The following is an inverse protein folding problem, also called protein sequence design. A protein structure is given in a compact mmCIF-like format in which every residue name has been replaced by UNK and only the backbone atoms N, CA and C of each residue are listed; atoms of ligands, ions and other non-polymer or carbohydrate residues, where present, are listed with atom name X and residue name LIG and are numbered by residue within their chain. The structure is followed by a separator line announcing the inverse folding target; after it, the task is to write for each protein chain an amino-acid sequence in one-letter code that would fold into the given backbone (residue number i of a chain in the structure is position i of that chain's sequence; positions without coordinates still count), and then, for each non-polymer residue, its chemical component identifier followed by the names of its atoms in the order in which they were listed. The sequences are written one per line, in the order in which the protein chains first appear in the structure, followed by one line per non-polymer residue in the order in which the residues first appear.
data_IF_014116109120
#
_entry.id   IF_014116109120
#
_cell.length_a   1.000
_cell.length_b   1.000
_cell.length_c   1.000
_cell.angle_alpha   90.00
_cell.angle_beta   90.00
_cell.angle_gamma   90.00
#
_symmetry.space_group_name_H-M   'P 1'
#
loop_
_entity.id
_entity.type
_entity.pdbx_description
1 polymer ?
#
# COMPACT_ATOMS: atom_id res chain seq x y z
N UNK A 1 -22.92 -19.34 29.83
CA UNK A 1 -22.93 -20.90 30.00
C UNK A 1 -21.92 -20.81 31.14
N UNK A 2 -22.80 -21.91 32.54
CA UNK A 2 -22.01 -22.78 33.17
C UNK A 2 -20.85 -23.63 32.70
N UNK A 3 -20.08 -23.30 32.97
CA UNK A 3 -19.05 -24.44 33.19
C UNK A 3 -19.67 -25.93 33.72
N UNK A 4 -19.18 -26.97 32.24
CA UNK A 4 -19.75 -28.61 32.99
C UNK A 4 -18.12 -29.28 33.26
N UNK A 5 -17.67 -29.83 33.79
CA UNK A 5 -16.50 -30.39 34.70
C UNK A 5 -16.51 -31.97 33.13
N UNK A 6 -15.67 -31.92 32.13
CA UNK A 6 -15.29 -33.39 31.08
C UNK A 6 -16.03 -34.61 32.33
N UNK A 7 -16.29 -35.58 31.78
CA UNK A 7 -16.87 -36.83 32.54
C UNK A 7 -15.41 -37.67 32.75
N UNK A 8 -14.11 -37.07 32.16
CA UNK A 8 -13.12 -37.65 31.78
C UNK A 8 -11.80 -36.77 32.89
N UNK A 9 -12.45 -35.77 33.87
CA UNK A 9 -11.24 -34.74 34.78
C UNK A 9 -10.95 -35.45 35.87
N UNK A 10 -11.60 -36.54 36.57
CA UNK A 10 -11.44 -37.43 37.37
C UNK A 10 -10.44 -38.59 37.37
N UNK A 11 -10.46 -38.75 35.65
CA UNK A 11 -9.22 -40.14 35.00
C UNK A 11 -7.80 -39.71 36.44
N UNK A 12 -7.62 -41.13 36.86
CA UNK A 12 -6.29 -41.30 37.72
C UNK A 12 -4.79 -40.91 36.86
N UNK A 13 -4.15 -40.77 37.69
CA UNK A 13 -2.30 -40.19 36.74
C UNK A 13 -1.98 -41.12 35.59
N UNK A 14 -2.56 -42.22 35.80
CA UNK A 14 -1.91 -43.75 35.20
C UNK A 14 -3.18 -44.08 33.81
N UNK A 15 -4.33 -43.55 34.12
CA UNK A 15 -5.20 -43.08 32.75
C UNK A 15 -4.56 -42.06 31.88
N UNK A 16 -4.52 -41.38 32.35
CA UNK A 16 -4.02 -40.14 31.87
C UNK A 16 -2.70 -40.52 31.38
N UNK A 17 -1.79 -40.85 31.79
CA UNK A 17 -0.28 -41.02 30.88
C UNK A 17 -0.76 -42.19 29.65
N UNK A 18 -1.63 -43.09 30.26
CA UNK A 18 -2.16 -44.03 29.03
C UNK A 18 -2.33 -43.22 27.78
N UNK A 19 -3.41 -42.59 27.75
CA UNK A 19 -4.18 -41.80 26.95
C UNK A 19 -2.73 -40.80 26.35
N UNK A 20 -2.13 -40.52 26.95
CA UNK A 20 -1.20 -39.82 26.26
C UNK A 20 0.34 -40.12 25.95
N UNK A 21 0.62 -41.38 26.11
CA UNK A 21 1.12 -42.21 25.01
C UNK A 21 0.62 -42.29 23.68
N UNK A 22 -1.08 -42.81 23.90
CA UNK A 22 -1.54 -42.79 22.68
C UNK A 22 -1.71 -41.56 21.60
N UNK A 23 -1.75 -40.15 22.18
CA UNK A 23 -1.36 -39.03 21.50
C UNK A 23 -0.34 -39.00 21.02
N UNK A 24 0.86 -39.23 21.54
CA UNK A 24 2.27 -39.27 21.50
C UNK A 24 2.24 -39.99 20.21
N UNK A 25 2.26 -40.85 19.70
CA UNK A 25 1.94 -41.92 18.65
C UNK A 25 0.92 -41.73 17.58
N UNK A 26 -0.22 -41.18 18.15
CA UNK A 26 -1.53 -40.08 17.35
C UNK A 26 -1.81 -41.82 16.66
N UNK A 27 -2.19 -42.85 17.52
CA UNK A 27 -3.21 -43.97 17.24
C UNK A 27 -4.59 -43.12 17.21
N UNK A 28 -5.41 -44.03 16.91
CA UNK A 28 -6.59 -44.15 16.45
C UNK A 28 -7.62 -43.07 17.90
N UNK A 29 -6.86 -43.87 18.97
CA UNK A 29 -7.58 -43.25 20.10
C UNK A 29 -7.08 -42.21 20.33
N UNK A 30 -5.74 -41.57 20.37
CA UNK A 30 -5.02 -40.70 20.57
C UNK A 30 -5.49 -39.68 19.60
N UNK A 31 -5.86 -39.71 18.70
CA UNK A 31 -6.47 -39.12 17.93
C UNK A 31 -8.15 -38.41 18.12
N UNK A 32 -8.64 -38.78 19.13
CA UNK A 32 -9.79 -38.56 19.95
C UNK A 32 -9.62 -37.94 20.86
N UNK A 33 -8.40 -37.63 21.02
CA UNK A 33 -8.10 -36.68 22.72
C UNK A 33 -7.46 -36.07 22.61
N UNK A 34 -7.28 -35.36 23.41
CA UNK A 34 -6.91 -33.86 23.50
C UNK A 34 -6.52 -33.60 25.39
N UNK A 35 -4.84 -33.04 25.68
CA UNK A 35 -4.60 -32.74 26.76
C UNK A 35 -5.13 -31.54 27.49
N UNK A 36 -5.99 -31.52 28.44
CA UNK A 36 -6.28 -30.13 29.17
C UNK A 36 -5.67 -30.35 30.44
N UNK A 37 -5.30 -28.89 31.22
CA UNK A 37 -5.18 -28.63 32.13
C UNK A 37 -6.40 -28.68 33.19
N UNK A 38 -5.69 -29.04 34.43
CA UNK A 38 -7.01 -29.22 35.36
C UNK A 38 -7.11 -28.06 36.51
N UNK A 39 -7.74 -26.73 36.08
CA UNK A 39 -8.02 -25.87 36.73
C UNK A 39 -8.93 -25.32 36.72
N UNK A 40 -10.22 -24.27 36.92
CA UNK A 40 -11.77 -24.11 37.72
C UNK A 40 -12.37 -24.06 36.62
N UNK A 41 -13.38 -25.00 36.71
CA UNK A 41 -14.34 -24.60 35.84
C UNK A 41 -15.98 -24.00 35.65
N UNK A 42 -15.48 -23.48 36.62
CA UNK A 42 -16.23 -22.54 37.53
C UNK A 42 -16.31 -21.05 36.89
N UNK A 43 -14.98 -20.89 36.71
CA UNK A 43 -13.61 -19.56 37.05
C UNK A 43 -14.75 -18.29 36.08
N UNK A 44 -14.94 -17.57 36.49
CA UNK A 44 -15.36 -16.29 35.61
C UNK A 44 -14.51 -16.22 34.39
N UNK A 45 -13.56 -16.10 34.58
CA UNK A 45 -12.45 -15.69 33.53
C UNK A 45 -12.55 -17.36 32.67
N UNK A 46 -13.41 -17.55 31.56
CA UNK A 46 -13.36 -18.68 30.87
C UNK A 46 -12.58 -19.13 30.48
N UNK A 47 -10.82 -17.87 29.84
CA UNK A 47 -9.32 -19.32 29.74
C UNK A 47 -8.76 -19.97 31.02
N UNK A 48 -9.29 -19.08 32.06
CA UNK A 48 -9.37 -20.47 33.35
C UNK A 48 -9.93 -21.32 33.19
N UNK A 49 -10.84 -21.95 32.15
CA UNK A 49 -11.82 -23.29 32.15
C UNK A 49 -10.71 -24.24 32.00
N UNK A 50 -10.07 -25.21 32.24
CA UNK A 50 -9.77 -25.97 31.96
C UNK A 50 -8.64 -26.79 30.30
N UNK A 51 -8.21 -25.15 29.93
CA UNK A 51 -7.71 -25.37 28.68
C UNK A 51 -7.51 -25.99 27.65
N UNK A 52 -7.08 -26.55 26.53
CA UNK A 52 -6.85 -27.44 25.89
C UNK A 52 -5.13 -27.16 25.61
N UNK A 53 -4.32 -28.26 26.52
CA UNK A 53 -2.31 -27.59 26.32
C UNK A 53 -2.60 -28.32 25.31
N UNK A 54 -2.86 -29.85 24.65
CA UNK A 54 -2.18 -30.41 23.31
C UNK A 54 -3.31 -31.17 22.69
N UNK A 55 -3.30 -31.32 21.13
CA UNK A 55 -3.90 -31.37 20.54
C UNK A 55 -2.74 -32.29 19.62
N UNK A 56 -3.65 -33.74 19.14
CA UNK A 56 -3.53 -34.13 18.14
C UNK A 56 -3.47 -33.84 16.27
N UNK A 57 -2.39 -34.09 15.38
CA UNK A 57 -2.21 -33.26 13.74
C UNK A 57 -1.23 -34.53 13.57
N UNK A 58 -2.22 -34.92 12.49
CA UNK A 58 -1.50 -36.02 11.57
C UNK A 58 -0.38 -35.39 10.47
N UNK A 59 -0.51 -34.09 10.15
CA UNK A 59 -0.33 -33.63 9.34
C UNK A 59 1.14 -33.34 9.38
N UNK A 60 1.98 -33.47 8.45
CA UNK A 60 3.73 -33.00 8.62
C UNK A 60 4.01 -31.49 8.90
N UNK A 61 4.45 -31.26 10.19
CA UNK A 61 5.02 -29.96 10.09
C UNK A 61 6.49 -29.63 9.10
N UNK A 62 6.11 -28.27 8.70
CA UNK A 62 6.95 -27.49 7.48
C UNK A 62 8.38 -27.53 8.24
N UNK A 63 8.67 -27.61 9.32
CA UNK A 63 9.77 -27.60 9.75
C UNK A 63 10.30 -29.23 10.13
N UNK A 64 9.51 -30.08 10.77
CA UNK A 64 9.83 -30.92 11.46
C UNK A 64 9.37 -31.93 11.22
N UNK A 65 8.91 -32.02 10.22
CA UNK A 65 8.04 -33.18 9.20
C UNK A 65 7.43 -34.34 10.03
N UNK A 66 7.46 -35.20 9.89
CA UNK A 66 6.26 -35.98 10.87
C UNK A 66 6.96 -36.24 12.42
N UNK A 67 7.63 -35.99 12.72
CA UNK A 67 8.71 -36.03 13.77
C UNK A 67 7.56 -36.55 15.19
N UNK A 68 6.72 -35.00 15.40
CA UNK A 68 5.65 -35.25 16.22
C UNK A 68 4.29 -35.48 15.77
N UNK A 69 3.24 -36.02 16.36
CA UNK A 69 1.76 -36.38 15.97
C UNK A 69 0.87 -35.26 16.62
N UNK A 70 1.40 -35.08 17.64
CA UNK A 70 0.70 -33.19 18.80
C UNK A 70 1.59 -32.30 18.85
N UNK A 71 0.54 -31.19 18.79
CA UNK A 71 1.00 -30.23 19.36
C UNK A 71 0.49 -29.17 20.11
N UNK A 72 0.95 -28.51 20.71
CA UNK A 72 0.77 -27.69 22.11
C UNK A 72 -0.29 -26.79 21.34
N UNK A 73 -1.46 -25.86 22.11
CA UNK A 73 -2.05 -24.93 21.98
C UNK A 73 -0.96 -23.50 22.00
N UNK A 74 -1.40 -22.55 21.41
CA UNK A 74 -1.11 -21.21 21.56
C UNK A 74 -0.84 -21.18 22.75
N UNK A 75 -1.90 -20.35 23.99
CA UNK A 75 -2.06 -20.67 25.40
C UNK A 75 -0.88 -21.18 25.97
N UNK A 76 -1.03 -22.51 25.62
CA UNK A 76 0.25 -23.24 26.94
C UNK A 76 1.53 -23.11 26.16
N UNK A 77 2.33 -23.23 24.64
CA UNK A 77 2.96 -22.87 24.28
C UNK A 77 4.11 -21.29 24.79
N UNK A 78 3.14 -20.65 24.34
CA UNK A 78 3.56 -18.94 24.84
C UNK A 78 4.43 -18.58 25.52
N UNK A 79 3.40 -19.16 27.15
CA UNK A 79 4.18 -18.38 28.45
C UNK A 79 5.31 -19.58 28.67
N UNK A 80 5.52 -20.66 28.01
CA UNK A 80 6.76 -21.47 28.26
C UNK A 80 7.80 -21.41 27.23
N UNK A 81 7.51 -20.59 26.43
CA UNK A 81 8.65 -20.13 25.48
C UNK A 81 9.06 -19.20 25.70
N UNK A 82 8.46 -17.79 26.28
CA UNK A 82 8.81 -16.43 26.78
C UNK A 82 9.51 -16.71 27.84
N UNK A 83 9.19 -17.35 28.35
CA UNK A 83 10.15 -17.96 30.09
C UNK A 83 11.50 -18.52 29.99
N UNK A 84 11.15 -19.66 28.56
CA UNK A 84 12.43 -20.10 28.91
C UNK A 84 13.39 -19.24 27.77
N UNK A 85 13.21 -18.09 27.25
CA UNK A 85 14.27 -17.47 26.07
C UNK A 85 14.24 -16.48 26.92
N UNK A 86 13.80 -15.87 28.31
CA UNK A 86 13.89 -14.77 29.29
C UNK A 86 13.29 -13.66 28.90
N UNK A 87 12.15 -13.36 27.90
CA UNK A 87 11.46 -12.46 27.67
C UNK A 87 11.05 -11.70 29.11
N UNK A 88 11.30 -10.76 29.16
CA UNK A 88 11.09 -9.57 30.39
C UNK A 88 9.99 -8.78 30.30
N UNK A 89 9.52 -8.69 28.78
CA UNK A 89 8.66 -7.78 28.68
C UNK A 89 7.71 -8.57 27.18
N UNK A 90 6.10 -9.33 27.43
CA UNK A 90 5.50 -9.44 26.31
C UNK A 90 4.96 -8.70 25.66
N UNK A 91 4.45 -8.09 25.28
CA UNK A 91 4.16 -7.20 24.02
C UNK A 91 3.36 -7.92 23.09
N UNK A 92 2.05 -7.48 23.37
CA UNK A 92 0.77 -8.23 23.26
C UNK A 92 -0.22 -7.53 22.66
N UNK A 93 -1.53 -7.47 21.50
CA UNK A 93 -2.65 -7.15 21.18
C UNK A 93 -4.00 -7.67 22.51
N UNK A 94 -4.36 -5.74 23.17
CA UNK A 94 -5.09 -6.02 23.79
C UNK A 94 -6.21 -7.54 23.49
N UNK A 95 -7.29 -7.52 22.34
CA UNK A 95 -7.65 -8.58 21.90
C UNK A 95 -7.43 -10.33 23.32
N UNK A 96 -6.41 -10.32 23.57
CA UNK A 96 -6.08 -11.36 24.39
C UNK A 96 -5.89 -10.94 25.35
N UNK A 97 -6.70 -9.97 26.43
CA UNK A 97 -6.23 -9.64 27.41
C UNK A 97 -7.34 -10.36 28.62
N UNK A 98 -7.90 -11.00 28.28
CA UNK A 98 -9.09 -12.37 29.07
C UNK A 98 -7.85 -13.49 29.37
N UNK A 99 -6.64 -13.42 28.45
CA UNK A 99 -5.75 -14.63 28.73
C UNK A 99 -4.65 -14.85 29.53
N UNK A 100 -4.29 -13.60 30.08
CA UNK A 100 -3.27 -13.46 31.03
C UNK A 100 -3.27 -13.93 32.10
N UNK A 101 -4.53 -13.82 32.51
CA UNK A 101 -4.49 -14.49 34.02
C UNK A 101 -4.11 -16.47 33.55
N UNK A 102 -4.45 -16.79 32.48
CA UNK A 102 -4.00 -18.40 32.11
C UNK A 102 -2.55 -18.40 31.64
N UNK A 103 -2.18 -17.03 31.22
CA UNK A 103 -0.35 -17.36 30.90
C UNK A 103 0.19 -17.23 32.02
N UNK A 104 0.27 -16.33 32.94
CA UNK A 104 0.67 -16.69 34.29
C UNK A 104 0.40 -17.99 35.42
N UNK A 105 -0.75 -18.47 35.06
CA UNK A 105 -1.01 -19.36 35.77
C UNK A 105 -0.12 -21.10 35.13
N UNK A 106 0.04 -20.43 33.72
CA UNK A 106 0.90 -21.51 33.31
C UNK A 106 2.02 -21.17 33.86
N UNK A 107 2.83 -20.29 33.63
CA UNK A 107 3.81 -20.51 34.13
C UNK A 107 4.34 -20.37 35.54
N UNK A 108 3.23 -20.19 36.65
CA UNK A 108 3.33 -20.53 37.89
C UNK A 108 3.50 -22.34 37.94
N UNK A 109 2.17 -22.76 37.31
CA UNK A 109 2.22 -24.27 37.20
C UNK A 109 3.19 -25.11 36.95
N UNK A 110 4.27 -24.15 36.21
CA UNK A 110 5.36 -24.68 35.54
C UNK A 110 6.94 -24.65 36.31
N UNK A 111 6.50 -23.95 37.45
CA UNK A 111 7.89 -23.10 38.31
C UNK A 111 8.66 -22.17 37.79
N UNK A 112 8.06 -21.77 36.58
CA UNK A 112 8.58 -20.81 35.71
C UNK A 112 8.99 -19.48 36.06
N UNK A 113 9.80 -18.25 35.23
CA UNK A 113 10.17 -16.84 35.73
C UNK A 113 8.63 -16.52 34.82
N UNK A 114 7.74 -15.67 35.85
CA UNK A 114 7.26 -14.70 35.36
C UNK A 114 7.50 -13.16 34.38
N UNK A 115 6.86 -13.66 32.90
CA UNK A 115 7.36 -12.31 32.45
C UNK A 115 5.85 -11.26 32.14
N UNK A 116 6.47 -10.19 32.32
CA UNK A 116 5.54 -8.75 32.24
C UNK A 116 4.99 -8.78 30.99
N UNK A 117 3.99 -8.84 31.13
CA UNK A 117 2.64 -8.59 29.64
C UNK A 117 2.22 -7.16 30.09
N UNK A 118 2.55 -6.53 28.51
CA UNK A 118 2.04 -5.38 28.33
C UNK A 118 1.29 -5.51 26.87
N UNK A 119 0.29 -4.80 27.17
CA UNK A 119 -0.52 -4.81 25.64
C UNK A 119 -0.98 -3.31 25.23
N UNK A 120 -1.43 -3.37 23.77
CA UNK A 120 -1.64 -2.30 23.09
C UNK A 120 -2.79 -2.62 22.46
N UNK A 121 -3.50 -1.66 21.92
CA UNK A 121 -4.54 -1.86 20.38
C UNK A 121 -3.84 -2.04 19.52
N UNK A 122 -4.59 -2.68 18.55
CA UNK A 122 -4.06 -3.02 17.08
C UNK A 122 -4.16 -2.11 16.27
N UNK A 123 -3.40 -1.61 15.18
CA UNK A 123 -3.83 -0.85 13.95
C UNK A 123 -5.04 -1.03 13.37
N UNK A 124 -6.16 -0.29 13.17
CA UNK A 124 -6.89 -0.84 12.08
C UNK A 124 -6.72 0.57 11.66
N UNK A 125 -6.78 0.10 9.74
CA UNK A 125 -7.04 1.22 8.62
C UNK A 125 -8.59 0.77 7.97
N UNK A 126 -9.18 2.06 7.88
CA UNK A 126 -10.19 2.13 6.89
C UNK A 126 -10.33 1.22 5.76
N UNK A 127 -10.81 0.92 4.92
CA UNK A 127 -11.10 0.32 3.63
C UNK A 127 -10.70 -1.18 3.83
N UNK A 128 -10.14 -1.89 4.79
CA UNK A 128 -9.52 -2.46 4.92
C UNK A 128 -9.65 -4.10 5.40
N UNK A 129 -9.82 -4.98 5.20
CA UNK A 129 -10.34 -6.63 5.11
C UNK A 129 -9.02 -7.81 5.72
N UNK A 130 -9.74 -8.33 6.33
CA UNK A 130 -8.41 -9.46 6.99
C UNK A 130 -8.67 -10.83 6.11
N UNK A 131 -9.49 -10.95 5.02
CA UNK A 131 -9.65 -12.19 4.13
C UNK A 131 -8.78 -11.72 2.35
N UNK A 132 -7.23 -11.80 3.11
CA UNK A 132 -6.91 -11.21 1.93
C UNK A 132 -6.08 -12.65 1.05
N UNK A 133 -6.12 -14.01 2.10
CA UNK A 133 -6.42 -15.53 0.88
C UNK A 133 -7.22 -15.38 0.09
N UNK A 134 -8.85 -14.96 0.58
CA UNK A 134 -9.43 -15.24 -0.50
C UNK A 134 -9.70 -14.23 -2.14
N UNK A 135 -9.02 -12.86 -1.55
CA UNK A 135 -8.87 -11.90 -2.86
C UNK A 135 -7.65 -12.96 -3.53
N UNK A 136 -6.76 -13.16 -3.01
CA UNK A 136 -5.74 -14.44 -4.11
C UNK A 136 -6.01 -15.31 -4.74
N UNK A 137 -7.07 -15.96 -3.91
CA UNK A 137 -7.27 -17.49 -4.46
C UNK A 137 -8.31 -17.49 -5.74
N UNK A 138 -9.33 -16.27 -5.22
CA UNK A 138 -10.42 -15.89 -6.22
C UNK A 138 -9.38 -14.72 -7.30
N UNK A 139 -8.52 -14.35 -7.67
CA UNK A 139 -8.24 -13.84 -9.10
C UNK A 139 -8.38 -12.23 -8.89
N UNK A 140 -8.75 -11.64 -7.42
CA UNK A 140 -9.50 -10.87 -7.71
C UNK A 140 -8.00 -9.62 -7.27
N UNK A 141 -6.66 -9.49 -7.16
CA UNK A 141 -5.29 -9.42 -7.04
C UNK A 141 -4.40 -10.42 -7.30
N UNK A 142 -3.42 -9.84 -7.82
CA UNK A 142 -1.78 -10.18 -8.54
C UNK A 142 -1.17 -11.19 -8.22
N UNK A 143 -1.09 -10.78 -6.52
CA UNK A 143 -0.45 -11.89 -5.23
C UNK A 143 -0.56 -10.84 -4.14
N UNK A 144 0.91 -11.13 -2.84
CA UNK A 144 0.89 -10.85 -1.86
C UNK A 144 1.19 -9.38 -1.66
N UNK A 145 2.18 -9.06 -2.47
CA UNK A 145 2.48 -7.94 -3.15
C UNK A 145 1.50 -6.52 -3.70
N UNK A 146 0.43 -7.36 -4.00
CA UNK A 146 -0.25 -6.46 -5.37
C UNK A 146 -0.30 -4.83 -4.16
N UNK A 147 -0.24 -3.56 -5.12
CA UNK A 147 -0.42 -2.37 -4.79
C UNK A 147 -1.73 -2.28 -3.72
N UNK A 148 -2.80 -2.65 -4.18
CA UNK A 148 -3.93 -2.74 -3.31
C UNK A 148 -4.00 -3.22 -2.01
N UNK A 149 -3.35 -4.73 -2.00
CA UNK A 149 -3.10 -4.90 -0.58
C UNK A 149 -2.58 -3.94 0.52
N UNK A 150 -2.87 -4.41 2.03
CA UNK A 150 -2.40 -3.55 2.89
C UNK A 150 -1.17 -4.50 3.44
N UNK A 151 -0.75 -4.94 2.80
CA UNK A 151 0.80 -5.82 3.12
C UNK A 151 1.72 -4.67 3.34
N UNK A 152 2.66 -5.22 4.09
CA UNK A 152 3.98 -4.64 3.67
C UNK A 152 4.61 -4.68 2.35
N UNK A 153 4.60 -5.54 1.60
CA UNK A 153 5.36 -5.74 0.19
C UNK A 153 3.58 -4.80 -0.75
N UNK A 154 2.66 -4.72 -0.38
CA UNK A 154 1.65 -4.54 -1.00
C UNK A 154 1.75 -2.72 -1.25
N UNK A 155 1.53 -2.36 -0.19
CA UNK A 155 2.11 -0.67 -0.17
C UNK A 155 3.37 0.30 -0.14
N UNK A 156 4.50 -0.99 -0.09
CA UNK A 156 5.74 -0.49 -0.42
C UNK A 156 5.69 -0.66 -2.40
N UNK A 157 5.27 -1.84 -2.61
CA UNK A 157 4.70 -2.27 -4.21
C UNK A 157 4.30 -0.33 -4.73
N UNK A 158 3.50 -0.11 -3.92
CA UNK A 158 2.60 1.14 -4.23
C UNK A 158 3.42 2.35 -4.41
N UNK A 159 5.02 2.33 -3.78
CA UNK A 159 5.69 3.50 -3.87
C UNK A 159 5.74 3.95 -1.73
N UNK A 160 5.20 3.33 -1.10
CA UNK A 160 5.02 3.63 0.29
C UNK A 160 6.92 3.60 0.80
N UNK A 161 7.46 4.70 1.42
CA UNK A 161 9.02 4.42 2.00
C UNK A 161 8.94 3.49 3.19
N UNK A 162 9.73 2.93 3.51
CA UNK A 162 9.63 2.29 4.58
C UNK A 162 9.38 3.17 6.00
N UNK A 163 10.58 3.76 5.63
CA UNK A 163 10.46 5.27 7.17
C UNK A 163 9.76 5.88 7.31
N UNK A 164 8.56 6.20 6.17
CA UNK A 164 6.50 6.88 6.34
C UNK A 164 6.40 5.66 6.96
N UNK A 165 6.49 4.53 6.66
CA UNK A 165 5.41 3.84 7.52
C UNK A 165 6.40 3.63 9.02
N UNK A 166 7.42 3.44 9.31
CA UNK A 166 8.27 3.98 11.04
C UNK A 166 7.69 5.38 11.18
N UNK A 167 8.18 6.02 10.63
CA UNK A 167 7.26 7.22 11.48
C UNK A 167 5.92 7.59 11.60
N UNK A 168 5.40 7.12 11.29
CA UNK A 168 3.54 7.15 11.58
C UNK A 168 3.35 6.11 12.73
N UNK A 169 3.67 4.83 12.52
CA UNK A 169 3.70 3.98 13.88
C UNK A 169 4.00 4.41 14.66
N UNK A 170 5.27 5.29 14.89
CA UNK A 170 5.68 5.87 16.11
C UNK A 170 5.08 7.11 16.47
N UNK A 171 4.35 7.92 15.56
CA UNK A 171 3.22 9.42 15.72
C UNK A 171 2.11 8.63 16.07
N UNK A 172 1.86 7.10 15.97
CA UNK A 172 0.57 6.83 16.65
C UNK A 172 0.62 6.45 17.92
N UNK A 173 2.09 6.00 18.60
CA UNK A 173 2.27 5.41 19.39
C UNK A 173 1.52 3.89 20.16
N UNK A 174 2.13 3.65 21.29
CA UNK A 174 1.09 2.40 21.88
C UNK A 174 -0.25 2.70 22.87
N UNK A 175 -1.18 2.32 22.49
CA UNK A 175 -2.30 3.25 23.70
C UNK A 175 -3.18 1.71 23.14
N UNK A 176 -3.80 1.58 24.27
CA UNK A 176 -4.85 0.80 24.74
C UNK A 176 -6.49 1.10 23.87
N UNK A 177 -6.37 2.40 23.21
CA UNK A 177 -7.64 2.45 22.42
C UNK A 177 -7.75 2.15 21.41
N UNK A 178 -9.14 1.27 21.04
CA UNK A 178 -9.25 0.88 19.90
C UNK A 178 -8.94 2.20 18.74
N UNK A 179 -8.53 1.72 17.72
CA UNK A 179 -8.07 3.08 16.62
C UNK A 179 -8.61 1.87 14.83
N UNK A 180 -9.31 3.58 14.49
CA UNK A 180 -9.45 3.10 13.18
C UNK A 180 -8.60 4.43 12.36
N UNK A 181 -7.83 4.33 11.75
CA UNK A 181 -6.69 5.12 11.06
C UNK A 181 -7.17 5.54 9.35
N UNK A 182 -7.50 6.52 8.93
CA UNK A 182 -7.35 7.08 7.38
C UNK A 182 -6.32 6.75 6.69
N UNK A 183 -6.05 5.88 5.67
CA UNK A 183 -4.96 6.20 4.87
C UNK A 183 -4.13 7.22 4.22
N UNK A 184 -5.23 8.59 4.22
CA UNK A 184 -4.30 9.99 4.04
C UNK A 184 -3.52 10.27 4.93
N UNK A 185 -3.15 9.69 5.82
CA UNK A 185 -2.26 10.26 6.69
C UNK A 185 -0.92 9.80 6.46
N UNK A 186 -0.82 8.32 6.45
CA UNK A 186 0.16 7.70 5.75
C UNK A 186 0.77 8.30 4.95
N UNK A 187 -0.43 8.27 3.62
CA UNK A 187 0.42 9.07 2.42
C UNK A 187 0.65 10.23 2.36
N UNK A 188 0.24 11.10 3.45
CA UNK A 188 0.93 12.53 3.68
C UNK A 188 2.13 12.53 4.32
N UNK A 189 2.25 11.67 5.19
CA UNK A 189 3.92 11.29 6.02
C UNK A 189 4.76 11.10 4.41
N UNK A 190 4.20 10.05 3.69
CA UNK A 190 5.44 9.76 2.43
C UNK A 190 5.57 10.47 1.61
N UNK A 191 4.46 11.08 1.56
CA UNK A 191 4.55 12.48 0.20
C UNK A 191 5.58 13.51 1.43
N UNK A 192 5.69 13.66 2.17
CA UNK A 192 6.76 14.61 2.81
C UNK A 192 8.05 14.52 2.64
N UNK A 193 7.89 12.90 2.63
CA UNK A 193 10.08 12.47 2.18
C UNK A 193 9.97 12.07 1.22
N UNK A 194 8.98 12.11 -0.07
CA UNK A 194 9.56 11.70 -1.84
C UNK A 194 9.32 12.89 -2.22
N UNK A 195 8.28 14.10 -1.49
CA UNK A 195 8.46 15.28 -2.84
C UNK A 195 9.77 15.96 -2.54
N UNK A 196 10.74 16.37 -1.74
CA UNK A 196 11.74 16.64 -1.75
C UNK A 196 13.02 16.47 -2.62
N UNK A 197 12.66 15.06 -2.80
CA UNK A 197 13.90 14.16 -3.35
C UNK A 197 13.75 13.68 -4.74
N UNK A 198 12.22 13.60 -5.36
CA UNK A 198 12.23 13.02 -6.72
C UNK A 198 12.25 13.61 -7.75
N UNK A 199 12.94 13.25 -8.65
CA UNK A 199 12.94 13.66 -10.23
C UNK A 199 11.42 14.29 -10.34
N UNK A 200 11.71 15.49 -11.35
CA UNK A 200 10.11 15.74 -12.11
C UNK A 200 10.23 15.58 -13.63
N UNK A 201 9.70 14.51 -14.24
CA UNK A 201 8.84 14.63 -15.28
C UNK A 201 7.44 14.72 -15.79
N UNK A 202 7.74 15.33 -17.19
CA UNK A 202 6.24 16.05 -17.70
C UNK A 202 6.01 14.44 -18.53
N UNK A 203 4.94 14.51 -18.37
CA UNK A 203 3.41 13.63 -19.25
C UNK A 203 2.41 14.20 -19.60
N UNK A 204 1.75 13.78 -20.74
CA UNK A 204 0.52 14.07 -21.34
C UNK A 204 -0.43 13.27 -22.15
N UNK A 205 -1.20 12.89 -21.22
CA UNK A 205 -2.57 11.99 -21.62
C UNK A 205 -3.17 11.36 -23.12
N UNK A 206 -2.64 10.48 -23.49
CA UNK A 206 -2.10 10.29 -24.88
C UNK A 206 -3.73 10.68 -25.80
N UNK A 207 -4.65 10.14 -25.18
CA UNK A 207 -6.09 10.36 -26.40
C UNK A 207 -6.41 11.69 -26.29
N UNK A 208 -5.79 12.51 -25.26
CA UNK A 208 -6.48 13.82 -24.90
C UNK A 208 -5.46 15.14 -24.83
N UNK A 209 -4.25 14.77 -25.95
CA UNK A 209 -3.00 15.55 -25.77
C UNK A 209 -3.89 16.95 -27.29
N UNK A 210 -3.71 18.10 -26.88
CA UNK A 210 -4.15 19.39 -27.34
C UNK A 210 -1.85 19.81 -28.08
N UNK A 211 -2.65 20.10 -29.13
CA UNK A 211 -1.68 20.43 -30.12
C UNK A 211 -1.75 21.88 -30.25
N UNK A 212 -0.34 22.51 -29.20
CA UNK A 212 0.22 24.63 -29.40
C UNK A 212 1.09 24.80 -30.35
N UNK A 213 0.88 25.13 -31.76
CA UNK A 213 1.64 25.74 -32.55
C UNK A 213 2.13 27.10 -32.14
N UNK A 214 3.51 27.11 -31.86
CA UNK A 214 3.90 28.92 -31.66
C UNK A 214 4.34 29.27 -32.86
N UNK A 215 3.96 30.42 -33.55
CA UNK A 215 4.24 31.03 -34.74
C UNK A 215 5.33 31.60 -35.02
N UNK A 216 5.91 32.55 -33.61
CA UNK A 216 7.17 32.49 -34.00
C UNK A 216 8.29 31.76 -32.58
N UNK A 217 7.66 30.11 -32.55
CA UNK A 217 8.58 29.11 -31.97
C UNK A 217 10.26 29.02 -33.29
N UNK A 218 10.74 28.50 -32.71
CA UNK A 218 12.01 27.80 -33.34
C UNK A 218 11.82 27.15 -34.77
N UNK A 219 12.46 27.78 -36.08
CA UNK A 219 12.48 26.64 -36.66
C UNK A 219 12.59 25.42 -37.24
N UNK A 220 14.09 25.27 -36.60
CA UNK A 220 14.73 24.33 -36.33
C UNK A 220 14.50 23.69 -34.90
N UNK A 221 14.66 22.49 -34.45
CA UNK A 221 14.22 22.15 -32.98
C UNK A 221 15.81 21.96 -32.49
N UNK A 222 15.92 22.87 -31.37
CA UNK A 222 16.78 22.70 -30.24
C UNK A 222 16.86 22.08 -29.03
N UNK A 223 17.99 21.58 -28.67
CA UNK A 223 18.00 20.97 -26.64
C UNK A 223 18.60 21.87 -26.16
N UNK A 224 18.31 21.94 -24.88
CA UNK A 224 18.99 22.55 -23.79
C UNK A 224 18.65 21.48 -22.49
N UNK A 225 19.99 21.67 -21.52
CA UNK A 225 20.51 21.10 -20.38
C UNK A 225 19.76 21.66 -19.17
N UNK A 226 18.99 20.88 -18.58
CA UNK A 226 18.04 21.86 -17.34
C UNK A 226 18.49 20.75 -16.25
N UNK A 227 17.57 21.39 -15.07
CA UNK A 227 18.08 20.85 -13.58
C UNK A 227 16.67 19.86 -13.45
N UNK A 228 16.71 18.44 -13.29
CA UNK A 228 15.51 18.13 -13.49
C UNK A 228 14.40 18.32 -11.57
N UNK A 229 15.52 18.96 -11.01
CA UNK A 229 14.86 19.23 -9.90
C UNK A 229 15.31 20.37 -9.64
N UNK A 230 14.53 21.54 -9.39
CA UNK A 230 14.88 23.25 -9.14
C UNK A 230 15.53 23.36 -7.84
N UNK A 231 15.17 22.69 -6.79
CA UNK A 231 15.48 22.54 -5.38
C UNK A 231 16.29 21.22 -4.93
N UNK A 232 16.87 20.35 -5.58
CA UNK A 232 17.52 19.47 -5.10
C UNK A 232 18.79 19.34 -5.91
N UNK A 233 19.59 18.99 -5.52
CA UNK A 233 21.32 19.11 -6.13
C UNK A 233 21.23 17.78 -6.95
N UNK A 234 20.90 16.89 -6.03
CA UNK A 234 20.84 15.40 -5.81
C UNK A 234 20.56 14.64 -7.58
N UNK A 235 19.60 15.45 -7.73
CA UNK A 235 19.23 15.10 -9.09
C UNK A 235 19.72 15.43 -10.50
N UNK A 236 19.89 14.29 -11.19
CA UNK A 236 20.44 14.75 -12.58
C UNK A 236 19.93 15.74 -13.56
N UNK A 237 20.75 16.32 -14.75
CA UNK A 237 20.11 17.37 -15.57
C UNK A 237 18.85 16.25 -16.60
N UNK A 238 17.76 17.19 -16.72
CA UNK A 238 17.37 16.34 -18.06
C UNK A 238 17.59 17.29 -19.84
N UNK A 239 17.80 16.52 -20.34
CA UNK A 239 17.53 17.19 -21.93
C UNK A 239 16.10 17.57 -22.48
N UNK A 240 15.79 18.86 -22.34
CA UNK A 240 14.57 19.19 -23.21
C UNK A 240 14.77 19.39 -24.46
N UNK A 241 14.05 19.22 -25.17
CA UNK A 241 13.77 19.58 -26.25
C UNK A 241 12.84 20.51 -27.11
N UNK A 242 13.47 21.51 -27.23
CA UNK A 242 12.43 22.81 -27.99
C UNK A 242 11.91 22.75 -29.57
N UNK A 243 10.98 22.29 -29.60
CA UNK A 243 9.96 22.46 -30.99
C UNK A 243 9.00 23.61 -31.06
N UNK A 244 8.60 24.08 -32.64
CA UNK A 244 7.80 25.22 -32.77
C UNK A 244 6.31 24.26 -32.49
N UNK A 245 5.88 23.40 -32.42
CA UNK A 245 4.89 22.47 -31.96
C UNK A 245 4.62 21.63 -30.77
N UNK A 246 4.49 21.98 -29.68
CA UNK A 246 4.29 20.93 -28.61
C UNK A 246 2.57 20.49 -27.97
N UNK A 247 2.95 19.66 -27.79
CA UNK A 247 1.88 18.91 -26.65
C UNK A 247 1.46 19.82 -25.35
N UNK A 248 0.30 19.72 -25.19
CA UNK A 248 -0.18 19.93 -24.19
C UNK A 248 -1.33 18.95 -23.47
N UNK A 249 -1.61 18.92 -22.12
CA UNK A 249 -2.78 18.56 -21.43
C UNK A 249 -4.31 19.11 -21.98
N UNK A 250 -5.11 18.43 -22.35
CA UNK A 250 -6.06 18.91 -22.26
C UNK A 250 -6.92 19.34 -21.28
N UNK A 251 -6.75 19.22 -20.35
CA UNK A 251 -7.60 20.07 -18.96
C UNK A 251 -6.29 21.17 -18.50
N UNK A 252 -5.14 21.43 -19.04
CA UNK A 252 -4.42 22.35 -19.31
C UNK A 252 -4.87 23.33 -20.12
N UNK A 253 -4.92 22.79 -21.69
CA UNK A 253 -5.96 23.16 -22.36
C UNK A 253 -6.97 24.26 -22.75
N UNK A 254 -7.73 23.22 -22.05
CA UNK A 254 -9.24 23.81 -21.78
C UNK A 254 -9.50 25.06 -20.85
N UNK A 255 -8.21 25.66 -19.82
CA UNK A 255 -8.30 26.35 -19.03
C UNK A 255 -7.89 27.83 -19.55
N UNK A 256 -6.93 27.65 -20.37
CA UNK A 256 -6.83 29.10 -21.56
C UNK A 256 -8.12 29.13 -22.31
N UNK A 257 -7.78 30.74 -22.47
CA UNK A 257 -8.72 31.68 -23.11
C UNK A 257 -7.94 32.54 -23.89
N UNK A 258 -8.30 32.56 -25.22
CA UNK A 258 -7.71 33.90 -26.17
C UNK A 258 -7.44 34.90 -25.57
N UNK A 259 -6.09 35.39 -26.05
CA UNK A 259 -4.92 35.93 -25.96
C UNK A 259 -5.43 36.67 -24.05
N UNK A 260 -5.01 35.44 -23.75
CA UNK A 260 -4.58 35.05 -22.15
C UNK A 260 -2.99 34.71 -22.55
N UNK A 261 -1.85 35.40 -21.57
CA UNK A 261 -0.34 35.48 -21.55
C UNK A 261 -0.41 33.60 -20.44
N UNK A 262 0.32 32.68 -20.68
CA UNK A 262 0.59 31.38 -20.13
C UNK A 262 1.92 31.68 -20.01
N UNK A 263 2.39 30.60 -18.86
CA UNK A 263 3.93 30.02 -18.87
C UNK A 263 3.90 29.00 -18.98
N UNK A 264 4.51 28.58 -20.13
CA UNK A 264 5.42 27.62 -20.59
C UNK A 264 6.02 27.00 -19.66
N UNK A 265 5.93 25.97 -18.94
CA UNK A 265 7.27 25.40 -17.98
C UNK A 265 8.71 25.55 -18.22
N UNK A 266 9.65 26.18 -17.87
CA UNK A 266 10.80 25.80 -18.27
C UNK A 266 11.32 26.45 -19.36
N UNK A 267 10.36 27.11 -19.93
CA UNK A 267 10.49 27.77 -21.50
C UNK A 267 10.46 29.30 -21.26
N UNK A 268 9.28 29.89 -21.08
CA UNK A 268 8.77 31.23 -20.98
C UNK A 268 7.34 31.59 -20.99
N UNK A 269 6.72 32.91 -21.43
CA UNK A 269 5.76 33.00 -21.65
C UNK A 269 5.41 32.75 -22.63
N UNK A 270 3.97 31.87 -23.18
CA UNK A 270 3.55 32.26 -24.61
C UNK A 270 1.97 32.91 -24.92
N UNK A 271 1.58 33.79 -25.54
CA UNK A 271 0.29 34.28 -25.62
C UNK A 271 -0.81 33.55 -26.64
N UNK A 272 -1.62 32.99 -26.28
CA UNK A 272 -2.32 31.86 -27.23
C UNK A 272 -3.33 33.01 -28.20
N UNK A 273 -3.49 32.80 -29.32
CA UNK A 273 -3.71 34.00 -30.46
C UNK A 273 -5.15 33.00 -30.94
N UNK A 274 -5.60 32.17 -31.00
CA UNK A 274 -6.68 30.96 -31.54
C UNK A 274 -6.41 29.59 -30.58
N UNK A 275 -7.77 29.39 -30.68
CA UNK A 275 -8.75 28.23 -30.09
C UNK A 275 -9.16 27.24 -30.97
N UNK A 276 -8.82 26.30 -31.36
CA UNK A 276 -9.47 25.30 -32.41
C UNK A 276 -10.64 24.42 -31.44
N UNK A 277 -11.68 24.18 -31.93
CA UNK A 277 -12.87 23.38 -30.81
C UNK A 277 -13.45 22.53 -31.85
N UNK A 278 -14.05 21.07 -31.39
CA UNK A 278 -14.77 19.56 -32.14
C UNK A 278 -16.14 20.20 -31.83
N UNK A 279 -17.21 19.85 -32.23
CA UNK A 279 -18.42 19.71 -32.49
C UNK A 279 -18.86 19.37 -31.29
N UNK A 280 -18.11 19.03 -29.63
CA UNK A 280 -18.67 18.62 -28.75
C UNK A 280 -17.67 19.68 -27.67
N UNK A 281 -17.41 20.91 -28.27
CA UNK A 281 -16.86 21.78 -27.73
C UNK A 281 -15.47 21.42 -26.90
N UNK A 282 -14.87 20.50 -27.01
CA UNK A 282 -13.88 20.02 -26.92
C UNK A 282 -12.21 21.14 -27.57
N UNK A 283 -10.83 21.30 -27.01
CA UNK A 283 -9.83 22.10 -27.25
C UNK A 283 -9.35 20.87 -28.21
N UNK A 284 -8.88 21.13 -29.58
CA UNK A 284 -8.46 20.18 -30.74
C UNK A 284 -6.88 20.87 -30.71
N UNK A 285 -7.02 22.29 -31.21
CA UNK A 285 -5.39 22.84 -31.40
C UNK A 285 -5.56 24.28 -30.69
N UNK A 286 -4.63 24.64 -30.44
CA UNK A 286 -4.20 25.88 -29.97
C UNK A 286 -2.99 26.60 -31.12
N UNK A 287 -3.41 28.20 -31.36
CA UNK A 287 -2.00 28.58 -31.98
C UNK A 287 -1.93 29.84 -31.11
N UNK A 288 -0.30 29.88 -31.20
CA UNK A 288 -0.02 31.01 -30.17
C UNK A 288 1.14 31.93 -30.68
N UNK A 289 1.78 32.71 -29.85
CA UNK A 289 3.41 32.79 -29.88
C UNK A 289 3.94 33.09 -28.74
N UNK A 290 5.38 33.07 -28.63
CA UNK A 290 6.14 33.08 -27.79
C UNK A 290 6.30 34.53 -27.15
N UNK A 291 6.00 35.41 -26.11
CA UNK A 291 6.60 36.29 -25.55
C UNK A 291 7.13 36.42 -23.78
N UNK A 292 8.76 35.93 -24.69
CA UNK A 292 9.94 35.55 -23.57
C UNK A 292 10.00 36.95 -22.65
N UNK A 293 9.61 38.42 -23.55
CA UNK A 293 9.82 39.10 -22.56
C UNK A 293 9.03 39.61 -21.29
N UNK A 294 7.77 38.66 -21.51
CA UNK A 294 6.74 38.45 -20.58
C UNK A 294 7.44 37.95 -18.79
N UNK A 295 6.78 38.16 -17.60
CA UNK A 295 7.24 37.96 -16.70
C UNK A 295 5.82 36.31 -16.09
N UNK A 296 7.06 35.46 -15.75
CA UNK A 296 6.51 34.11 -15.19
C UNK A 296 5.46 34.57 -14.06
N UNK A 297 6.01 35.47 -13.43
CA UNK A 297 5.18 35.74 -12.17
C UNK A 297 3.73 36.12 -11.91
N UNK A 298 4.07 36.99 -13.19
CA UNK A 298 2.08 37.79 -13.21
C UNK A 298 1.60 36.81 -14.11
N UNK A 299 1.58 36.31 -15.02
CA UNK A 299 0.72 34.88 -15.39
C UNK A 299 -0.03 33.30 -14.55
N UNK A 300 -0.85 33.57 -14.49
CA UNK A 300 -2.29 32.60 -13.46
C UNK A 300 -1.75 31.18 -14.11
N UNK A 301 -2.02 31.04 -15.17
CA UNK A 301 -1.58 29.55 -15.81
C UNK A 301 -0.33 29.03 -15.71
N UNK A 302 0.15 28.12 -15.64
CA UNK A 302 1.43 27.22 -16.00
C UNK A 302 1.18 26.05 -16.49
N UNK A 303 1.28 25.58 -17.49
CA UNK A 303 1.36 24.68 -17.94
C UNK A 303 3.34 23.64 -18.73
N UNK A 304 2.24 22.15 -18.62
CA UNK A 304 3.42 21.59 -18.79
C UNK A 304 3.38 20.93 -20.11
N UNK A 305 4.26 20.77 -20.75
CA UNK A 305 4.31 20.79 -22.05
C UNK A 305 5.47 19.44 -22.74
N UNK A 306 4.99 19.31 -23.65
CA UNK A 306 6.36 17.88 -24.11
C UNK A 306 6.36 18.06 -25.64
N UNK A 307 7.56 18.32 -26.49
CA UNK A 307 7.85 18.53 -27.86
C UNK A 307 7.09 17.78 -28.71
N UNK A 308 6.51 17.91 -29.87
CA UNK A 308 5.96 16.85 -30.98
C UNK A 308 7.66 16.29 -31.96
N UNK A 309 7.56 15.04 -30.81
CA UNK A 309 8.50 14.37 -31.56
C UNK A 309 8.38 12.93 -31.47
N UNK A 310 9.22 12.12 -32.23
CA UNK A 310 9.29 10.39 -32.50
C UNK A 310 9.85 9.98 -31.27
N UNK A 311 10.89 11.00 -30.15
CA UNK A 311 11.35 10.54 -28.94
C UNK A 311 11.13 10.13 -27.84
N UNK A 312 9.43 10.96 -27.97
CA UNK A 312 8.48 10.81 -26.64
C UNK A 312 8.47 8.79 -26.44
N UNK A 313 8.05 9.10 -24.96
CA UNK A 313 7.89 7.16 -24.04
C UNK A 313 6.78 7.07 -24.11
N UNK A 314 6.29 6.07 -24.49
CA UNK A 314 5.42 5.10 -24.21
C UNK A 314 4.53 5.17 -22.74
N UNK A 315 3.74 5.60 -21.94
CA UNK A 315 3.61 5.62 -20.76
C UNK A 315 2.11 4.30 -20.34
N UNK A 316 1.84 3.62 -19.31
CA UNK A 316 0.45 2.94 -18.41
C UNK A 316 0.65 3.75 -17.42
N UNK A 317 -0.26 4.90 -17.23
CA UNK A 317 -0.43 5.45 -15.72
C UNK A 317 -1.19 4.31 -15.17
N UNK A 318 -0.75 3.77 -14.23
CA UNK A 318 -1.90 3.04 -13.30
C UNK A 318 -2.17 3.64 -11.95
N UNK A 319 -3.65 3.86 -11.80
CA UNK A 319 -4.29 4.16 -10.25
C UNK A 319 -5.10 3.44 -9.83
N UNK A 320 -4.95 3.15 -8.52
CA UNK A 320 -5.43 2.66 -7.39
C UNK A 320 -6.24 2.56 -6.93
N UNK A 321 -7.48 1.97 -6.78
CA UNK A 321 -8.80 2.15 -5.88
C UNK A 321 -8.83 0.91 -4.59
N UNK A 322 -9.65 1.52 -3.32
CA UNK A 322 -9.69 0.22 -2.07
C UNK A 322 -10.23 -0.77 -3.25
N UNK A 323 -10.07 -1.66 -2.43
CA UNK A 323 -10.71 -3.45 -2.94
C UNK A 323 -12.53 -3.44 -2.63
N UNK A 324 -12.93 -2.47 -1.24
CA UNK A 324 -14.04 -2.36 -1.00
C UNK A 324 -14.37 -0.93 -0.82
N UNK A 325 -16.14 -1.20 -1.28
CA UNK A 325 -16.34 0.52 -0.86
C UNK A 325 -16.88 0.64 0.15
N UNK A 326 -16.56 0.05 1.31
CA UNK A 326 -17.39 0.05 2.90
C UNK A 326 -15.76 0.79 3.96
N UNK A 327 -16.38 1.88 4.07
CA UNK A 327 -14.87 2.50 5.17
C UNK A 327 -14.73 1.39 6.76
N UNK A 328 -15.71 0.76 6.95
CA UNK A 328 -15.61 -0.10 7.88
C UNK A 328 -16.28 -1.30 7.95
N UNK A 329 -16.38 -2.33 7.82
CA UNK A 329 -17.14 -3.87 8.41
C UNK A 329 -17.65 -3.31 10.04
N UNK A 330 -19.16 -4.10 9.77
CA UNK A 330 -19.56 -3.97 10.98
C UNK A 330 -20.18 -5.80 11.40
N UNK A 331 -20.06 -6.16 12.53
CA UNK A 331 -20.35 -7.69 12.84
C UNK A 331 -21.78 -7.97 11.64
N UNK A 332 -22.10 -9.11 11.35
CA UNK A 332 -22.69 -9.83 9.93
C UNK A 332 -22.87 -8.88 8.89
N UNK A 333 -21.58 -8.26 8.30
CA UNK A 333 -21.78 -7.82 7.23
C UNK A 333 -20.91 -8.87 5.89
N UNK A 334 -21.39 -9.30 5.05
CA UNK A 334 -20.56 -9.88 4.47
C UNK A 334 -19.76 -9.11 3.06
N UNK A 335 -18.68 -9.20 3.12
CA UNK A 335 -17.70 -8.30 2.67
C UNK A 335 -18.18 -8.69 1.01
N UNK A 336 -18.43 -9.60 0.56
CA UNK A 336 -19.08 -10.16 -0.69
C UNK A 336 -19.37 -9.01 -1.57
N UNK A 337 -20.62 -8.25 -0.55
CA UNK A 337 -21.40 -7.59 -1.08
C UNK A 337 -20.78 -5.93 -1.38
N UNK A 338 -19.78 -5.67 -0.72
CA UNK A 338 -19.02 -4.06 -0.68
C UNK A 338 -17.65 -4.33 -1.42
N UNK A 339 -17.27 -5.19 -1.98
CA UNK A 339 -16.56 -5.84 -3.16
C UNK A 339 -16.09 -4.20 -3.95
N UNK A 340 -15.64 -3.90 -4.21
CA UNK A 340 -15.18 -2.42 -5.18
C UNK A 340 -15.42 -3.30 -6.83
N UNK A 341 -15.99 -2.71 -7.63
CA UNK A 341 -15.75 -3.71 -8.63
C UNK A 341 -14.88 -3.33 -9.78
N UNK A 342 -14.70 -1.77 -9.08
CA UNK A 342 -13.24 -1.46 -9.90
C UNK A 342 -12.29 -1.03 -9.26
N UNK A 343 -10.96 -1.59 -8.90
CA UNK A 343 -9.94 -1.18 -8.40
C UNK A 343 -8.70 -0.40 -8.94
N UNK A 344 -8.49 -0.68 -10.49
CA UNK A 344 -7.57 -0.36 -11.22
C UNK A 344 -7.52 0.29 -12.33
N UNK A 345 -7.82 1.47 -12.55
CA UNK A 345 -7.41 2.15 -13.70
C UNK A 345 -6.25 2.45 -14.19
N UNK A 346 -6.04 2.18 -15.74
CA UNK A 346 -5.23 2.39 -16.69
C UNK A 346 -5.18 3.68 -17.54
N UNK A 347 -4.22 4.67 -17.86
CA UNK A 347 -4.41 5.40 -18.98
C UNK A 347 -3.16 5.58 -19.77
N UNK A 348 -3.37 5.50 -21.04
CA UNK A 348 -1.98 5.99 -21.83
C UNK A 348 -1.96 7.49 -21.92
N UNK A 349 0.06 7.23 -21.85
CA UNK A 349 0.25 8.89 -21.84
C UNK A 349 1.82 8.58 -22.62
N UNK A 350 2.03 10.29 -22.83
CA UNK A 350 3.42 10.12 -23.68
C UNK A 350 4.22 10.97 -22.58
N UNK A 351 5.27 10.28 -21.81
CA UNK A 351 6.21 11.15 -21.29
C UNK A 351 7.23 11.56 -22.20
N UNK A 352 8.10 12.44 -21.30
CA UNK A 352 9.76 12.76 -21.31
C UNK A 352 10.36 11.41 -22.01
N UNK A 353 11.40 12.14 -23.41
CA UNK A 353 12.63 11.45 -23.58
C UNK A 353 13.35 10.32 -22.64
N UNK A 354 13.62 11.33 -21.34
CA UNK A 354 14.06 11.16 -20.37
C UNK A 354 13.80 9.68 -19.48
N UNK A 355 12.34 9.94 -19.66
CA UNK A 355 12.26 8.85 -19.21
C UNK A 355 12.33 7.14 -19.62
N UNK A 356 13.53 6.98 -20.33
CA UNK A 356 13.96 5.51 -21.29
C UNK A 356 14.89 5.21 -19.96
N UNK A 357 15.37 6.16 -19.43
CA UNK A 357 16.30 5.85 -18.04
C UNK A 357 16.31 5.22 -16.57
N UNK A 358 14.56 5.78 -16.50
CA UNK A 358 14.53 4.94 -15.07
C UNK A 358 14.08 3.58 -15.01
N UNK A 359 14.26 3.49 -13.55
CA UNK A 359 14.57 1.90 -13.57
C UNK A 359 13.27 1.43 -12.35
N UNK A 360 13.00 0.28 -11.97
CA UNK A 360 11.86 -0.24 -11.55
C UNK A 360 12.57 0.11 -9.89
N UNK A 361 11.29 0.60 -9.09
CA UNK A 361 11.34 1.29 -7.78
C UNK A 361 11.72 2.60 -7.68
N UNK A 362 11.90 3.10 -8.91
CA UNK A 362 12.36 4.66 -9.04
C UNK A 362 11.13 5.32 -8.77
N UNK A 363 10.89 6.15 -7.55
CA UNK A 363 9.82 7.59 -7.55
C UNK A 363 10.10 8.80 -8.21
N UNK A 364 9.09 9.12 -8.96
CA UNK A 364 9.13 10.01 -9.70
C UNK A 364 8.14 11.31 -9.24
N UNK A 365 8.04 12.16 -9.78
CA UNK A 365 6.59 13.21 -9.90
C UNK A 365 6.38 13.39 -10.92
N UNK A 366 5.51 13.03 -11.72
CA UNK A 366 4.79 13.71 -13.27
C UNK A 366 4.36 15.41 -12.87
N UNK A 367 4.75 15.89 -13.43
CA UNK A 367 4.24 17.48 -12.89
C UNK A 367 2.32 17.77 -13.09
N UNK A 368 1.88 18.08 -12.23
CA UNK A 368 0.48 18.60 -12.33
C UNK A 368 -0.44 17.06 -12.47
N UNK A 369 0.07 15.79 -12.41
CA UNK A 369 -0.32 14.55 -12.38
C UNK A 369 0.08 14.04 -10.95
N UNK A 370 0.93 14.02 -10.28
CA UNK A 370 1.38 13.40 -9.11
C UNK A 370 2.44 12.80 -8.93
N UNK A 371 2.49 11.84 -8.19
CA UNK A 371 3.37 10.99 -7.43
C UNK A 371 3.61 9.36 -8.23
N UNK A 372 4.33 8.97 -8.66
CA UNK A 372 4.30 7.58 -9.11
C UNK A 372 5.50 6.70 -8.88
N UNK A 373 5.60 5.28 -8.62
CA UNK A 373 6.52 4.61 -8.69
C UNK A 373 6.72 3.75 -9.76
N UNK A 374 7.94 3.22 -10.98
CA UNK A 374 8.17 2.68 -11.91
C UNK A 374 7.89 1.36 -11.36
N UNK A 375 6.88 0.72 -12.11
CA UNK A 375 7.11 -1.11 -12.07
C UNK A 375 7.50 -1.38 -12.83
N UNK A 376 7.39 -0.99 -14.51
CA UNK A 376 8.23 -1.66 -15.46
C UNK A 376 8.76 -0.63 -15.79
N UNK A 377 10.15 -0.85 -15.91
CA UNK A 377 11.04 0.24 -16.82
C UNK A 377 10.73 0.40 -18.40
N UNK A 378 11.65 1.24 -19.68
CA UNK A 378 11.86 0.73 -20.22
C UNK A 378 12.38 -0.08 -21.02
N UNK A 379 12.03 -1.15 -22.06
CA UNK A 379 12.40 -2.08 -22.14
C UNK A 379 12.28 -2.04 -24.23
N UNK A 380 11.37 -1.61 -24.49
CA UNK A 380 11.34 -1.04 -26.24
C UNK A 380 10.33 -0.30 -26.46
N UNK A 381 10.54 0.18 -27.72
CA UNK A 381 9.43 1.30 -27.67
C UNK A 381 7.97 1.23 -27.82
N UNK A 382 7.56 -0.11 -28.39
CA UNK A 382 6.51 -0.92 -28.27
C UNK A 382 5.63 -1.49 -27.18
N UNK A 383 6.64 -1.18 -25.52
CA UNK A 383 6.27 -1.61 -24.33
C UNK A 383 6.17 -0.17 -23.69
N UNK A 384 4.90 0.03 -23.44
CA UNK A 384 4.81 1.26 -22.18
C UNK A 384 5.54 0.97 -20.91
N UNK A 385 6.32 1.95 -20.24
CA UNK A 385 6.70 2.29 -19.26
C UNK A 385 5.22 2.07 -18.15
N UNK A 386 5.04 1.26 -17.21
CA UNK A 386 4.17 0.82 -16.47
C UNK A 386 4.66 1.85 -14.78
N UNK A 387 3.79 2.63 -14.46
CA UNK A 387 3.80 3.53 -13.58
C UNK A 387 2.67 3.44 -12.65
N UNK A 388 2.78 3.00 -11.54
CA UNK A 388 2.16 3.15 -10.70
C UNK A 388 1.76 4.46 -9.56
N UNK A 389 0.45 4.98 -9.81
CA UNK A 389 0.00 5.79 -8.81
C UNK A 389 0.25 6.16 -7.43
N UNK A 390 1.00 6.88 -6.63
CA UNK A 390 1.30 7.03 -5.28
C UNK A 390 0.33 7.61 -4.54
N UNK A 391 -0.16 7.40 -3.69
CA UNK A 391 -1.34 9.09 -3.37
C UNK A 391 -0.65 10.11 -2.67
N UNK A 392 -1.28 10.81 -2.45
CA UNK A 392 -0.47 12.07 -1.81
C UNK A 392 -1.18 12.42 -0.51
N UNK A 393 -2.33 12.36 -0.40
CA UNK A 393 -3.01 12.31 1.20
C UNK A 393 -4.14 13.51 1.12
N UNK A 394 -4.48 13.42 -0.50
CA UNK A 394 -5.84 14.26 -0.66
C UNK A 394 -6.51 12.94 -1.18
N UNK A 395 -7.90 13.11 -1.48
CA UNK A 395 -8.92 12.15 -2.33
C UNK A 395 -8.12 12.65 -3.65
N UNK A 396 -7.97 11.50 -4.66
CA UNK A 396 -7.48 11.77 -5.90
C UNK A 396 -8.36 12.36 -6.47
N UNK A 397 -8.34 12.94 -7.63
CA UNK A 397 -8.83 13.00 -9.16
C UNK A 397 -8.55 11.79 -9.48
N UNK A 398 -9.28 10.74 -9.35
CA UNK A 398 -8.51 9.54 -9.95
C UNK A 398 -8.94 9.33 -11.89
N UNK A 399 -7.52 9.12 -12.78
CA UNK A 399 -7.81 9.09 -13.95
C UNK A 399 -9.51 8.30 -14.31
N UNK A 400 -10.18 8.53 -14.12
CA UNK A 400 -11.72 8.01 -14.51
C UNK A 400 -11.93 8.33 -15.67
#
# INVERSE_FOLDING_TARGET
MVGIESKCRNNSVEENMKLWKEMIVGSERGLQCCLRGKLDMKDPNKSLRDLVYYRCNPLPHHIIGSQYKMYPSYDFACPFVDARQGISHALRSSEYHDRNAQYYRIQEDMGMRKAHIYEFSRLNMVYTLRNLLWFVQNGKVDGWDDPRFPTIQGIVSRGLKVEALIQFIFEQGASKNLNLMEWDKLWTINKKIIDPVCPRHTAVIEERRVLLTLTNGPDEPFVRIMPRHKKYEGTCEKETTFTKRIWLDHEDAKSVSVDEEVTLKDWGNAIVKEISRDQDGNVTELTGVLHLEGSVKTTKLKLTWLPKTSELVNLTLVGFDYLITKKKLEEGDNFINVLNPCTRFESAALGDSDMRNLKPGEVLQLERNGYFICDVPFTTLSKPILLFAIPDGRQQPVFK
#
